data_IF_549452332293
#
_entry.id   IF_549452332293
#
_cell.length_a   1.000
_cell.length_b   1.000
_cell.length_c   1.000
_cell.angle_alpha   90.00
_cell.angle_beta   90.00
_cell.angle_gamma   90.00
#
_symmetry.space_group_name_H-M   'P 1'
#
loop_
_entity.id
_entity.type
_entity.pdbx_description
1 polymer ?
#
# COMPACT_ATOMS: atom_id res chain seq x y z
N UNK A 1 -4.35 -8.87 -6.65
CA UNK A 1 -3.50 -7.93 -6.03
C UNK A 1 -2.76 -6.78 -6.73
N UNK A 2 -2.80 -5.80 -6.00
CA UNK A 2 -2.24 -4.35 -7.51
C UNK A 2 -0.82 -4.39 -7.71
N UNK A 3 0.24 -5.11 -6.78
CA UNK A 3 1.68 -4.98 -6.90
C UNK A 3 2.25 -5.91 -7.80
N UNK A 4 1.46 -6.69 -8.34
CA UNK A 4 1.91 -8.26 -8.48
C UNK A 4 1.82 -7.98 -10.37
N UNK A 5 1.41 -6.93 -11.05
CA UNK A 5 1.39 -6.54 -12.40
C UNK A 5 3.44 -6.52 -13.05
N UNK A 6 3.29 -6.76 -14.10
CA UNK A 6 4.73 -6.53 -14.52
C UNK A 6 5.23 -4.89 -14.86
N UNK A 7 4.17 -4.40 -14.25
CA UNK A 7 4.73 -2.35 -14.29
C UNK A 7 5.64 -2.24 -12.86
N UNK A 8 5.44 -3.27 -11.79
CA UNK A 8 6.14 -3.21 -10.76
C UNK A 8 7.54 -4.22 -10.53
N UNK A 9 7.44 -5.62 -11.12
CA UNK A 9 8.57 -6.09 -11.35
C UNK A 9 9.66 -6.00 -11.87
N UNK A 10 10.06 -4.93 -12.79
CA UNK A 10 11.28 -4.07 -12.96
C UNK A 10 11.74 -3.17 -12.42
N UNK A 11 11.26 -2.33 -11.09
CA UNK A 11 10.93 -1.12 -11.08
C UNK A 11 11.64 -1.33 -9.26
N UNK A 12 11.13 -2.31 -8.79
CA UNK A 12 11.11 -2.09 -7.13
C UNK A 12 11.59 -3.70 -7.20
N UNK A 13 12.61 -4.01 -6.03
CA UNK A 13 13.26 -5.04 -6.11
C UNK A 13 11.98 -5.76 -5.32
N UNK A 14 12.18 -7.52 -5.55
CA UNK A 14 11.36 -8.54 -5.07
C UNK A 14 11.04 -8.23 -3.62
N UNK A 15 12.27 -7.70 -2.69
CA UNK A 15 11.67 -7.29 -1.36
C UNK A 15 10.99 -6.32 -0.96
N UNK A 16 11.22 -5.11 -1.68
CA UNK A 16 10.31 -3.88 -1.53
C UNK A 16 8.84 -4.45 -2.07
N UNK A 17 8.85 -4.79 -3.14
CA UNK A 17 7.23 -6.06 -3.16
C UNK A 17 6.32 -6.22 -2.18
N UNK A 18 7.29 -7.16 -1.84
CA UNK A 18 7.06 -8.19 -0.02
C UNK A 18 6.61 -6.79 0.75
N UNK A 19 7.33 -5.56 0.89
CA UNK A 19 6.98 -4.78 1.51
C UNK A 19 5.75 -4.09 1.56
N UNK A 20 5.78 -3.80 0.13
CA UNK A 20 4.12 -2.96 -0.23
C UNK A 20 3.03 -3.70 -0.46
N UNK A 21 3.35 -5.00 -0.37
CA UNK A 21 2.17 -5.87 -0.35
C UNK A 21 1.84 -6.03 0.72
N UNK A 22 3.06 -6.03 2.03
CA UNK A 22 2.55 -6.39 3.63
C UNK A 22 1.98 -5.43 4.16
N UNK A 23 2.43 -4.00 3.94
CA UNK A 23 1.61 -2.99 4.17
C UNK A 23 0.34 -2.66 3.80
N UNK A 24 -0.01 -3.16 2.60
CA UNK A 24 -1.20 -3.24 1.94
C UNK A 24 -2.34 -4.06 2.18
N UNK A 25 -1.92 -5.35 2.84
CA UNK A 25 -2.66 -6.06 3.42
C UNK A 25 -2.72 -5.82 4.98
N UNK A 26 -1.74 -5.04 5.58
CA UNK A 26 -2.33 -4.64 6.71
C UNK A 26 -3.22 -3.35 6.37
N UNK A 27 -3.02 -2.02 6.04
CA UNK A 27 -3.97 -1.49 5.51
C UNK A 27 -5.62 -2.20 5.66
N UNK A 28 -5.13 -2.84 4.58
CA UNK A 28 -6.71 -3.71 4.10
C UNK A 28 -7.70 -4.18 5.63
N UNK A 29 -6.42 -4.27 6.79
CA UNK A 29 -7.15 -5.16 8.09
C UNK A 29 -7.45 -4.12 8.75
N UNK A 30 -6.77 -2.96 9.05
CA UNK A 30 -6.83 -1.95 9.79
C UNK A 30 -8.25 -0.93 9.49
N UNK A 31 -8.55 -0.56 8.32
CA UNK A 31 -9.40 0.05 7.64
C UNK A 31 -10.82 -1.11 7.73
N UNK A 32 -10.81 -2.17 8.22
CA UNK A 32 -11.76 -3.31 7.97
C UNK A 32 -12.51 -3.08 6.24
N UNK A 33 -11.93 -2.62 5.16
CA UNK A 33 -12.64 -2.65 4.20
C UNK A 33 -11.35 -3.01 3.34
N UNK A 34 -12.27 -4.10 3.18
CA UNK A 34 -11.64 -5.20 1.79
C UNK A 34 -11.56 -4.52 0.33
N UNK A 35 -10.80 -3.79 -0.11
CA UNK A 35 -10.61 -2.98 -1.53
C UNK A 35 -11.24 -3.45 -2.32
N UNK A 36 -12.87 -4.20 -2.80
CA UNK A 36 -13.08 -5.00 -3.94
C UNK A 36 -13.54 -3.71 -4.81
N UNK A 37 -13.35 -2.85 -4.50
CA UNK A 37 -13.44 -1.76 -5.83
C UNK A 37 -11.99 -1.04 -5.94
N UNK A 38 -12.45 -0.90 -7.96
CA UNK A 38 -11.05 -1.10 -7.97
C UNK A 38 -10.31 0.44 -7.61
N UNK A 39 -10.82 1.35 -7.60
CA UNK A 39 -10.80 2.79 -7.06
C UNK A 39 -9.60 2.67 -5.95
N UNK A 40 -10.46 2.32 -4.51
CA UNK A 40 -10.20 2.90 -3.11
C UNK A 40 -8.57 1.48 -3.33
N UNK A 41 -8.62 0.46 -4.49
CA UNK A 41 -7.51 -0.17 -4.36
C UNK A 41 -6.21 0.66 -5.00
N UNK A 42 -6.22 0.95 -5.76
CA UNK A 42 -5.34 2.06 -6.71
C UNK A 42 -4.87 3.19 -6.07
N UNK A 43 -5.63 3.89 -5.07
CA UNK A 43 -5.53 5.31 -4.19
C UNK A 43 -4.68 4.23 -3.36
N UNK A 44 -4.73 3.31 -2.84
CA UNK A 44 -4.12 3.01 -1.11
C UNK A 44 -2.68 2.82 -2.09
N UNK A 45 -2.69 1.61 -3.25
CA UNK A 45 -1.21 1.20 -3.37
C UNK A 45 -0.68 2.86 -3.85
N UNK A 46 -1.01 3.83 -4.62
CA UNK A 46 -0.12 4.82 -4.78
C UNK A 46 0.28 5.43 -3.51
N UNK A 47 -0.89 5.26 -2.21
CA UNK A 47 -0.16 6.20 -1.10
C UNK A 47 1.05 5.40 -0.23
N UNK A 48 0.88 4.17 -0.69
CA UNK A 48 1.97 2.78 -0.26
C UNK A 48 3.42 3.23 -0.69
N UNK A 49 2.88 3.19 -2.24
CA UNK A 49 4.21 3.64 -2.42
C UNK A 49 5.39 5.25 -2.47
N UNK A 50 4.03 6.09 -2.08
CA UNK A 50 4.50 7.40 -1.63
C UNK A 50 5.18 6.94 -0.78
N UNK A 51 4.81 6.63 0.54
CA UNK A 51 5.10 6.61 1.79
C UNK A 51 6.49 5.74 1.69
N UNK A 52 6.64 4.53 0.92
CA UNK A 52 8.06 4.15 0.69
C UNK A 52 8.97 4.70 0.46
N UNK A 53 8.45 5.39 -0.70
CA UNK A 53 9.60 6.29 -1.58
C UNK A 53 9.97 7.48 -1.16
N UNK A 54 9.38 8.08 0.49
CA UNK A 54 9.81 9.03 1.25
C UNK A 54 11.11 8.20 2.45
N UNK A 55 11.63 7.12 2.05
CA UNK A 55 12.21 6.26 3.01
C UNK A 55 11.62 5.57 4.16
N UNK A 56 10.36 5.26 4.34
CA UNK A 56 10.21 4.52 5.05
C UNK A 56 9.21 3.38 4.63
N UNK A 57 10.75 2.08 5.06
CA UNK A 57 10.25 0.63 5.04
C UNK A 57 9.57 -0.03 5.46
N UNK A 58 9.15 0.37 6.39
CA UNK A 58 8.49 -0.60 8.02
C UNK A 58 7.01 -0.71 7.40
N UNK A 59 6.97 -1.89 6.74
CA UNK A 59 5.02 -2.20 6.10
C UNK A 59 4.04 -1.46 7.22
N UNK A 60 4.30 -2.13 8.77
CA UNK A 60 3.01 -1.55 9.52
C UNK A 60 3.02 0.14 9.63
N UNK A 61 4.12 0.97 9.32
CA UNK A 61 4.47 2.26 9.56
C UNK A 61 3.59 2.78 8.53
N UNK A 62 4.11 2.18 7.13
CA UNK A 62 3.59 2.90 5.59
C UNK A 62 1.99 2.47 6.02
N UNK A 63 1.95 1.38 6.72
CA UNK A 63 0.12 0.81 6.73
C UNK A 63 -0.66 2.12 7.75
N UNK A 64 -0.32 2.19 8.79
CA UNK A 64 -0.40 3.47 9.59
C UNK A 64 -0.59 4.74 9.16
N UNK A 65 0.15 5.23 8.06
CA UNK A 65 0.56 6.08 7.46
C UNK A 65 -1.11 6.81 6.77
N UNK A 66 -0.69 5.91 5.60
CA UNK A 66 -1.93 5.14 4.78
C UNK A 66 -3.28 5.29 5.47
N UNK A 67 -3.39 4.25 6.26
CA UNK A 67 -4.74 4.17 7.01
C UNK A 67 -5.04 5.54 7.67
N UNK A 68 -4.40 6.54 8.44
CA UNK A 68 -4.61 7.83 8.29
C UNK A 68 -5.11 8.44 7.63
N UNK A 69 -4.27 8.41 6.75
CA UNK A 69 -4.81 9.45 5.51
C UNK A 69 -5.96 9.22 4.56
N UNK A 70 -6.21 7.83 4.26
CA UNK A 70 -7.49 7.15 3.71
C UNK A 70 -8.91 7.37 4.83
N UNK A 71 -8.48 7.60 6.47
CA UNK A 71 -9.37 8.05 7.60
C UNK A 71 -9.50 9.80 7.37
N UNK A 72 -8.74 10.34 7.04
CA UNK A 72 -8.70 11.58 6.90
C UNK A 72 -9.73 12.34 5.97
N UNK A 73 -9.99 11.58 4.77
CA UNK A 73 -10.28 11.78 3.41
C UNK A 73 -12.10 11.51 3.91
N UNK A 74 -12.67 10.82 4.75
CA UNK A 74 -13.75 10.13 4.76
C UNK A 74 -14.71 11.40 5.63
#
# INVERSE_FOLDING_TARGET
>A
MPFRGNKYQGTYAPNDLQVLQIAYNRCCALLDRCSTTHESKEALARAIIRTFESGEQNPDKIAEIVAKLELDRV
#
